data_IF_149023768586
#
_entry.id   IF_149023768586
#
_cell.length_a   1.000
_cell.length_b   1.000
_cell.length_c   1.000
_cell.angle_alpha   90.00
_cell.angle_beta   90.00
_cell.angle_gamma   90.00
#
_symmetry.space_group_name_H-M   'P 1'
#
loop_
_entity.id
_entity.type
_entity.pdbx_description
1 polymer ?
#
# COMPACT_ATOMS: atom_id res chain seq x y z
N UNK A 1 80.20 -26.16 21.58
CA UNK A 1 79.43 -25.35 23.29
C UNK A 1 78.18 -24.81 22.80
N UNK A 2 77.07 -25.53 23.31
CA UNK A 2 75.69 -25.10 22.69
C UNK A 2 74.96 -23.40 22.94
N UNK A 3 74.78 -22.84 22.39
CA UNK A 3 73.88 -21.80 23.03
C UNK A 3 72.33 -21.21 21.45
N UNK A 4 71.25 -21.89 22.46
CA UNK A 4 70.26 -22.03 21.94
C UNK A 4 69.58 -20.80 21.38
N UNK A 5 69.12 -21.42 19.89
CA UNK A 5 67.49 -19.62 19.29
C UNK A 5 66.59 -20.01 20.64
N UNK A 6 66.10 -19.05 20.89
CA UNK A 6 64.76 -18.70 21.20
C UNK A 6 63.47 -18.46 19.82
N UNK A 7 62.66 -18.86 19.73
CA UNK A 7 61.92 -18.30 18.58
C UNK A 7 61.01 -17.72 19.17
N UNK A 8 60.45 -16.65 18.74
CA UNK A 8 59.29 -15.77 19.13
C UNK A 8 58.55 -15.83 18.04
N UNK A 9 57.32 -16.06 18.26
CA UNK A 9 56.01 -16.57 17.27
C UNK A 9 55.31 -15.32 17.69
N UNK A 10 55.24 -14.16 16.60
CA UNK A 10 54.23 -13.19 16.83
C UNK A 10 52.92 -13.72 16.25
N UNK A 11 52.07 -13.81 17.57
CA UNK A 11 50.09 -13.58 17.37
C UNK A 11 50.18 -12.13 16.58
N UNK A 12 49.77 -12.69 15.08
CA UNK A 12 48.44 -11.48 14.04
C UNK A 12 47.57 -11.94 14.86
N UNK A 13 47.13 -11.24 15.66
CA UNK A 13 45.43 -11.08 15.99
C UNK A 13 44.95 -10.56 14.96
N UNK A 14 44.22 -11.73 14.86
CA UNK A 14 42.94 -10.49 13.31
C UNK A 14 42.46 -9.83 13.95
N UNK A 15 41.65 -9.16 14.02
CA UNK A 15 40.55 -7.94 14.45
C UNK A 15 39.41 -8.53 13.31
N UNK A 16 38.66 -9.43 13.64
CA UNK A 16 37.51 -9.29 13.14
C UNK A 16 36.40 -8.44 13.02
N UNK A 17 36.67 -7.70 11.95
CA UNK A 17 35.17 -6.62 12.26
C UNK A 17 33.79 -7.36 11.99
N UNK A 18 33.12 -7.36 13.49
CA UNK A 18 31.78 -7.94 13.32
C UNK A 18 31.08 -7.00 12.88
N UNK A 19 30.57 -6.86 11.44
CA UNK A 19 29.56 -5.98 10.98
C UNK A 19 28.48 -6.26 11.20
N UNK A 20 27.36 -6.37 12.54
CA UNK A 20 26.21 -6.34 12.33
C UNK A 20 25.50 -6.38 11.65
N UNK A 21 24.73 -7.59 10.44
CA UNK A 21 23.88 -7.44 10.00
C UNK A 21 22.86 -6.89 11.02
N UNK A 22 22.19 -5.39 10.92
CA UNK A 22 21.19 -4.91 11.47
C UNK A 22 19.72 -5.91 10.67
N UNK A 23 19.07 -6.69 11.36
CA UNK A 23 18.23 -7.30 10.49
C UNK A 23 17.15 -6.39 11.04
N UNK A 24 16.41 -5.87 9.62
CA UNK A 24 15.31 -5.02 9.52
C UNK A 24 13.89 -6.09 10.36
N UNK A 25 13.98 -5.95 11.92
CA UNK A 25 13.22 -6.59 11.98
C UNK A 25 11.38 -5.54 12.20
N UNK A 26 10.85 -6.61 11.01
CA UNK A 26 9.52 -5.65 10.70
C UNK A 26 8.68 -5.69 12.37
N UNK A 27 8.48 -4.59 12.59
CA UNK A 27 7.77 -4.05 13.83
C UNK A 27 6.17 -5.16 13.97
N UNK A 28 5.97 -5.90 15.17
CA UNK A 28 5.48 -6.60 15.42
C UNK A 28 3.88 -5.75 15.30
N UNK A 29 2.86 -6.05 14.55
CA UNK A 29 1.89 -5.13 14.58
C UNK A 29 0.64 -5.18 15.81
N UNK A 30 1.25 -6.69 16.73
CA UNK A 30 0.50 -6.69 17.94
C UNK A 30 1.26 -5.70 18.92
N UNK A 31 2.01 -5.22 18.97
CA UNK A 31 3.01 -4.15 19.54
C UNK A 31 2.61 -2.74 19.08
N UNK A 32 1.94 -2.41 18.08
CA UNK A 32 1.39 -0.84 17.48
C UNK A 32 0.75 -0.43 18.13
N UNK A 33 -0.20 -1.54 18.68
CA UNK A 33 -1.52 -1.12 19.21
C UNK A 33 -1.93 -0.65 20.53
N UNK A 34 -0.51 -0.98 21.15
CA UNK A 34 -0.36 -0.44 22.61
C UNK A 34 0.35 0.77 22.65
N UNK A 35 1.06 1.31 22.12
CA UNK A 35 2.51 2.44 21.97
C UNK A 35 1.60 4.12 21.45
N UNK A 36 1.16 3.30 20.59
CA UNK A 36 0.15 4.71 19.39
C UNK A 36 1.23 5.48 18.40
N UNK A 37 2.39 3.95 17.88
CA UNK A 37 3.51 4.84 17.20
C UNK A 37 3.01 5.10 15.75
N UNK A 38 3.87 6.55 15.33
CA UNK A 38 3.34 7.09 14.11
C UNK A 38 3.95 6.46 13.21
N UNK A 39 3.01 6.15 11.64
CA UNK A 39 3.67 5.59 11.16
C UNK A 39 4.68 6.10 10.12
N UNK A 40 5.30 5.01 9.83
CA UNK A 40 6.74 5.50 9.74
C UNK A 40 6.78 6.67 8.29
N UNK A 41 5.50 6.96 7.66
CA UNK A 41 4.82 7.72 6.36
C UNK A 41 4.61 8.84 6.94
N UNK A 42 4.06 9.03 8.16
CA UNK A 42 3.39 10.26 8.88
C UNK A 42 3.74 11.75 8.60
N UNK A 43 4.97 11.37 8.25
CA UNK A 43 5.28 13.02 7.77
C UNK A 43 5.21 13.52 6.35
N UNK A 44 5.01 12.65 5.66
CA UNK A 44 4.83 12.78 4.05
C UNK A 44 3.58 12.50 4.07
N UNK A 45 3.06 11.39 3.99
CA UNK A 45 1.91 11.01 3.58
C UNK A 45 0.73 11.73 4.28
N UNK A 46 -0.22 12.44 3.68
CA UNK A 46 -1.14 13.42 4.27
C UNK A 46 -2.85 12.69 4.35
N UNK A 47 -2.42 11.13 4.50
CA UNK A 47 -3.93 9.89 4.37
C UNK A 47 -4.62 9.98 5.24
N UNK A 48 -4.03 10.52 6.94
CA UNK A 48 -4.24 10.62 8.17
C UNK A 48 -4.48 11.78 8.68
N UNK A 49 -5.62 11.89 9.27
CA UNK A 49 -5.94 13.35 10.21
C UNK A 49 -5.12 12.96 11.77
N UNK A 50 -5.69 11.97 12.44
CA UNK A 50 -5.41 11.23 13.38
C UNK A 50 -3.96 10.79 13.82
N UNK A 51 -3.17 10.51 12.64
CA UNK A 51 -1.66 9.63 13.49
C UNK A 51 -0.78 10.17 14.33
N UNK A 52 -0.23 9.22 15.07
CA UNK A 52 0.24 9.40 16.64
C UNK A 52 -0.64 9.76 17.67
N UNK A 53 -2.47 9.86 17.35
CA UNK A 53 -3.49 10.02 18.82
C UNK A 53 -3.75 8.76 18.55
N UNK A 54 -3.71 8.50 20.52
CA UNK A 54 -4.68 7.24 21.05
C UNK A 54 -5.45 6.94 19.97
N UNK A 55 -6.46 5.64 20.23
CA UNK A 55 -7.49 5.87 19.54
C UNK A 55 -8.37 6.00 19.91
N UNK A 56 -8.24 5.96 21.75
CA UNK A 56 -9.07 6.43 23.05
C UNK A 56 -9.53 7.93 22.55
N UNK A 57 -8.29 8.55 22.56
CA UNK A 57 -8.60 9.88 22.33
C UNK A 57 -9.01 10.15 21.49
N UNK A 58 -8.82 9.59 19.66
CA UNK A 58 -9.67 10.17 18.41
C UNK A 58 -11.00 10.01 18.99
N UNK A 59 -11.76 8.38 19.51
CA UNK A 59 -12.91 8.75 19.90
C UNK A 59 -13.49 9.96 20.62
N UNK A 60 -12.62 10.59 21.66
CA UNK A 60 -12.96 11.27 22.81
C UNK A 60 -13.38 13.01 21.77
N UNK A 61 -12.56 13.11 21.57
CA UNK A 61 -12.07 14.54 20.36
C UNK A 61 -13.69 13.88 19.34
N UNK A 62 -14.22 12.80 18.52
CA UNK A 62 -14.75 12.86 17.93
C UNK A 62 -16.05 13.39 18.63
N UNK A 63 -16.43 12.46 19.92
CA UNK A 63 -17.39 12.69 20.11
C UNK A 63 -17.90 13.86 21.08
N UNK A 64 -16.96 14.34 21.58
CA UNK A 64 -16.87 15.88 22.19
C UNK A 64 -16.95 17.06 21.06
N UNK A 65 -16.43 16.98 19.51
CA UNK A 65 -17.31 17.70 18.32
C UNK A 65 -18.33 17.29 18.16
N UNK A 66 -18.91 15.86 18.28
CA UNK A 66 -20.27 15.99 17.88
C UNK A 66 -21.45 16.22 18.60
N UNK A 67 -21.07 16.49 19.77
CA UNK A 67 -21.51 17.48 21.35
C UNK A 67 -21.93 18.66 21.10
N UNK A 68 -20.84 19.11 20.86
CA UNK A 68 -20.66 21.11 20.24
C UNK A 68 -21.25 21.18 19.17
N UNK A 69 -21.69 20.63 18.48
CA UNK A 69 -22.47 20.79 17.20
C UNK A 69 -23.89 20.05 17.47
N UNK A 70 -24.22 19.02 18.12
CA UNK A 70 -25.58 18.39 18.10
C UNK A 70 -26.45 18.95 19.15
N UNK A 71 -25.42 19.22 20.20
CA UNK A 71 -26.44 19.36 21.71
C UNK A 71 -27.73 20.22 21.72
N UNK A 72 -27.46 21.42 20.91
CA UNK A 72 -28.98 22.07 20.45
C UNK A 72 -29.99 21.45 19.96
N UNK A 73 -29.72 19.96 19.40
CA UNK A 73 -30.88 19.14 18.68
C UNK A 73 -31.58 18.24 19.33
N UNK A 74 -30.60 17.90 20.46
CA UNK A 74 -30.55 16.58 21.32
C UNK A 74 -29.45 16.04 21.77
N UNK A 75 -30.39 14.83 22.49
CA UNK A 75 -29.23 14.31 23.57
C UNK A 75 -28.23 13.05 22.13
N UNK A 76 -27.01 13.11 22.64
CA UNK A 76 -26.21 12.41 21.51
C UNK A 76 -25.23 11.29 22.44
N UNK A 77 -26.18 10.31 21.83
CA UNK A 77 -25.32 8.64 22.26
C UNK A 77 -23.72 8.89 22.25
N UNK A 78 -22.82 7.69 23.03
CA UNK A 78 -21.82 7.64 23.07
C UNK A 78 -21.54 7.04 21.81
N UNK A 79 -20.06 7.53 21.26
CA UNK A 79 -19.81 7.14 20.04
C UNK A 79 -19.35 5.42 19.60
N UNK A 80 -19.63 4.91 19.18
CA UNK A 80 -19.22 3.29 18.85
C UNK A 80 -18.09 3.15 18.14
N UNK A 81 -16.84 2.42 18.57
CA UNK A 81 -15.79 2.65 17.96
C UNK A 81 -15.57 1.30 17.52
N UNK A 82 -14.42 1.06 16.86
CA UNK A 82 -13.74 -0.28 16.65
C UNK A 82 -13.45 -0.80 17.25
N UNK A 83 -13.10 -2.14 17.62
CA UNK A 83 -12.44 -3.08 17.93
C UNK A 83 -10.90 -2.81 17.51
N UNK A 84 -10.76 -3.15 15.97
CA UNK A 84 -9.56 -3.08 15.70
C UNK A 84 -9.69 -1.77 14.41
N UNK A 85 -8.97 -0.65 14.67
CA UNK A 85 -8.81 0.13 13.92
C UNK A 85 -8.40 0.28 13.02
N UNK A 86 -7.48 -0.24 12.80
CA UNK A 86 -6.16 -0.94 12.07
C UNK A 86 -7.27 -1.58 9.92
N UNK A 87 -6.49 -1.58 9.39
CA UNK A 87 -6.42 -2.28 8.38
C UNK A 87 -7.98 -2.23 7.63
N UNK A 88 -8.32 -1.43 7.89
CA UNK A 88 -10.35 -0.70 7.87
C UNK A 88 -10.26 -0.54 6.43
N UNK A 89 -9.57 -0.62 5.20
CA UNK A 89 -9.86 0.66 3.92
C UNK A 89 -9.49 -0.93 3.26
N UNK A 90 -10.66 -1.47 2.70
CA UNK A 90 -11.15 -2.31 1.57
C UNK A 90 -10.74 -1.70 -0.15
N UNK A 91 -11.01 -0.49 -0.18
CA UNK A 91 -10.70 0.36 -1.08
C UNK A 91 -9.52 0.93 -1.26
N UNK A 92 -8.46 0.45 -1.80
CA UNK A 92 -6.78 0.72 -1.97
C UNK A 92 -6.29 1.23 -3.66
N UNK A 93 -5.66 2.62 -3.40
CA UNK A 93 -5.33 2.97 -4.25
C UNK A 93 -3.78 3.63 -4.30
N UNK A 94 -3.11 2.98 -5.45
CA UNK A 94 -1.81 3.71 -5.49
C UNK A 94 -1.82 3.86 -6.59
N UNK A 95 -0.70 5.27 -6.83
CA UNK A 95 -0.05 5.87 -7.83
C UNK A 95 1.14 5.42 -8.14
N UNK A 96 1.50 5.42 -9.24
CA UNK A 96 2.39 4.43 -9.80
C UNK A 96 3.86 6.05 -10.71
N UNK A 97 4.89 6.34 -10.62
CA UNK A 97 5.64 6.72 -10.59
C UNK A 97 7.30 6.27 -10.78
N UNK A 98 8.32 7.10 -11.62
CA UNK A 98 9.47 6.79 -11.01
C UNK A 98 10.54 7.90 -10.32
N UNK A 99 10.81 7.53 -9.36
CA UNK A 99 11.99 8.65 -9.09
C UNK A 99 12.59 9.40 -9.47
N UNK A 100 13.31 10.33 -8.59
CA UNK A 100 14.65 11.09 -9.71
C UNK A 100 15.66 9.89 -9.98
N UNK A 101 15.88 9.14 -8.40
CA UNK A 101 16.77 7.70 -9.51
C UNK A 101 16.67 6.91 -10.51
N UNK A 102 15.17 7.22 -10.91
CA UNK A 102 14.56 5.98 -12.06
C UNK A 102 14.19 4.71 -11.47
N UNK A 103 13.87 4.75 -10.02
CA UNK A 103 12.96 3.28 -9.42
C UNK A 103 11.93 3.51 -9.69
N UNK A 104 10.80 2.43 -9.56
CA UNK A 104 9.36 2.75 -9.71
C UNK A 104 9.16 2.82 -8.57
N UNK A 105 8.30 4.06 -7.50
CA UNK A 105 7.52 4.31 -6.53
C UNK A 105 5.87 4.20 -6.92
N UNK A 106 5.24 2.93 -5.73
CA UNK A 106 4.03 3.12 -5.69
C UNK A 106 3.26 3.74 -4.74
N UNK A 107 2.27 4.28 -4.72
CA UNK A 107 1.72 4.50 -3.30
C UNK A 107 1.07 5.46 -3.23
N UNK A 108 1.03 6.72 -2.37
CA UNK A 108 0.00 8.10 -2.17
C UNK A 108 0.96 9.20 -2.72
N UNK A 109 0.57 10.34 -3.14
CA UNK A 109 1.23 11.68 -3.09
C UNK A 109 1.24 12.14 -1.89
N UNK A 110 2.27 12.60 -2.03
CA UNK A 110 2.77 13.54 -0.87
C UNK A 110 2.07 14.57 -0.24
N UNK A 111 1.74 15.07 0.68
CA UNK A 111 0.87 16.59 1.06
C UNK A 111 1.26 17.76 0.45
N UNK A 112 0.45 18.61 -0.32
CA UNK A 112 0.92 19.89 -1.42
C UNK A 112 2.16 19.60 -2.43
N UNK A 113 2.20 18.19 -2.77
CA UNK A 113 3.00 17.80 -3.77
C UNK A 113 2.74 16.57 -5.17
N UNK A 114 3.49 16.50 -6.21
CA UNK A 114 3.08 15.56 -7.14
C UNK A 114 4.11 14.24 -6.98
N UNK A 115 5.07 14.64 -5.93
CA UNK A 115 5.78 13.63 -5.33
C UNK A 115 5.06 12.41 -4.83
N UNK A 116 5.53 10.56 -5.18
CA UNK A 116 4.97 10.16 -4.62
C UNK A 116 5.37 9.25 -3.80
N UNK A 117 4.81 9.48 -2.58
CA UNK A 117 5.45 8.47 -1.19
C UNK A 117 5.34 7.00 -1.42
N UNK A 118 6.61 5.93 -1.41
CA UNK A 118 6.51 4.57 -1.73
C UNK A 118 5.45 4.27 -0.57
N UNK A 119 4.80 3.58 -0.42
CA UNK A 119 4.27 3.13 0.43
C UNK A 119 3.95 1.34 0.24
N UNK A 120 4.92 0.76 1.52
CA UNK A 120 5.32 -0.81 0.90
C UNK A 120 3.87 -1.22 2.31
N UNK A 121 3.25 -0.80 2.94
CA UNK A 121 2.69 -1.47 4.12
C UNK A 121 2.00 0.53 4.99
N UNK A 122 0.59 -0.05 4.76
CA UNK A 122 -0.17 1.02 5.50
C UNK A 122 -0.41 0.78 6.54
N UNK A 123 -0.64 1.21 7.85
CA UNK A 123 -1.65 0.87 8.98
C UNK A 123 -2.79 0.46 8.41
N UNK A 124 -3.73 1.63 7.71
CA UNK A 124 -5.06 1.67 7.53
C UNK A 124 -5.76 0.74 6.49
N UNK A 125 -5.09 0.83 5.74
CA UNK A 125 -5.43 -0.13 3.94
C UNK A 125 -5.40 -1.99 4.51
N UNK A 126 -5.96 -2.35 3.71
CA UNK A 126 -6.13 -3.67 3.75
C UNK A 126 -4.51 -3.90 3.51
N UNK A 127 -4.13 -5.44 4.16
CA UNK A 127 -2.66 -5.48 4.07
C UNK A 127 -2.36 -6.40 2.68
N UNK A 128 -4.04 -7.21 2.36
CA UNK A 128 -3.50 -7.80 1.00
C UNK A 128 -3.33 -7.24 -0.12
N UNK A 129 -4.42 -5.81 0.19
CA UNK A 129 -4.49 -5.06 -0.96
C UNK A 129 -2.81 -4.52 -1.00
N UNK A 130 -1.91 -3.96 -0.12
CA UNK A 130 -1.08 -3.56 -0.35
C UNK A 130 0.00 -4.61 -0.45
N UNK A 131 0.11 -5.88 -0.42
CA UNK A 131 0.54 -6.83 -0.93
C UNK A 131 0.63 -7.31 -2.58
N UNK A 132 -0.38 -6.73 -3.25
CA UNK A 132 -1.10 -6.53 -4.36
C UNK A 132 -0.51 -5.92 -4.99
N UNK A 133 -0.39 -4.54 -4.57
CA UNK A 133 0.12 -3.72 -4.96
C UNK A 133 1.69 -3.31 -5.33
N UNK A 134 2.17 -4.08 -4.10
CA UNK A 134 3.97 -4.21 -4.09
C UNK A 134 4.07 -5.35 -4.91
N UNK A 135 3.17 -6.38 -5.39
CA UNK A 135 3.61 -7.64 -6.63
C UNK A 135 3.66 -6.98 -8.07
N UNK A 136 2.50 -5.76 -8.10
CA UNK A 136 2.49 -5.19 -9.45
C UNK A 136 3.68 -4.28 -9.76
N UNK A 137 4.21 -3.42 -8.66
CA UNK A 137 5.77 -3.18 -8.92
C UNK A 137 6.73 -3.25 -9.10
N UNK A 138 6.64 -4.96 -8.46
CA UNK A 138 8.14 -5.96 -8.71
C UNK A 138 7.74 -6.25 -10.54
N UNK A 139 6.63 -6.41 -10.70
CA UNK A 139 6.50 -7.38 -12.14
C UNK A 139 6.72 -6.37 -12.98
N UNK A 140 6.41 -4.92 -12.70
CA UNK A 140 6.68 -4.08 -14.02
C UNK A 140 7.74 -3.95 -15.24
N UNK A 141 9.00 -4.62 -14.27
CA UNK A 141 10.23 -4.40 -14.81
C UNK A 141 10.20 -5.73 -16.11
N UNK A 142 10.18 -7.00 -15.06
CA UNK A 142 9.79 -8.30 -16.14
C UNK A 142 8.62 -8.14 -16.90
N UNK A 143 7.57 -7.32 -17.26
CA UNK A 143 6.82 -7.07 -18.03
C UNK A 143 6.61 -6.45 -19.16
N UNK A 144 8.20 -5.14 -18.89
CA UNK A 144 7.87 -4.26 -19.56
C UNK A 144 7.29 -3.13 -19.25
N UNK A 145 6.59 -2.97 -18.22
CA UNK A 145 5.57 -2.27 -17.98
C UNK A 145 6.43 -0.55 -17.49
N UNK A 146 6.23 0.16 -18.10
CA UNK A 146 6.85 1.52 -17.62
C UNK A 146 5.62 2.17 -16.59
N UNK A 147 5.87 2.67 -15.60
CA UNK A 147 5.16 3.56 -14.60
C UNK A 147 4.56 5.14 -15.72
N UNK A 148 3.81 5.57 -15.76
CA UNK A 148 2.97 7.01 -16.66
C UNK A 148 3.73 7.86 -15.28
N UNK A 149 4.57 9.05 -16.51
CA UNK A 149 5.38 10.32 -15.82
C UNK A 149 4.27 11.67 -16.76
N UNK A 150 3.45 11.99 -15.33
CA UNK A 150 2.92 13.10 -16.01
C UNK A 150 3.07 14.20 -16.91
N UNK A 151 4.64 14.77 -16.12
CA UNK A 151 5.33 15.60 -16.95
C UNK A 151 5.80 15.62 -18.31
N UNK A 152 6.38 14.55 -18.56
CA UNK A 152 6.40 14.00 -19.83
C UNK A 152 5.70 13.28 -20.99
N UNK A 153 4.85 12.55 -20.23
CA UNK A 153 3.05 11.91 -21.00
C UNK A 153 3.67 10.65 -21.16
N UNK A 154 5.27 10.37 -21.00
CA UNK A 154 5.36 9.00 -21.01
C UNK A 154 5.11 7.64 -19.98
N UNK A 155 4.73 6.59 -20.74
CA UNK A 155 4.73 5.57 -19.79
C UNK A 155 3.17 4.57 -20.00
N UNK A 156 2.85 3.96 -18.68
CA UNK A 156 1.72 3.04 -19.60
C UNK A 156 0.96 3.17 -18.38
N UNK A 157 1.64 2.57 -16.94
CA UNK A 157 0.90 2.43 -15.81
C UNK A 157 0.41 3.53 -14.70
N UNK A 158 -0.33 4.32 -14.64
CA UNK A 158 -0.90 5.44 -13.43
C UNK A 158 -1.24 5.04 -12.66
N UNK A 159 -1.76 4.37 -12.07
CA UNK A 159 -2.44 3.65 -11.11
C UNK A 159 -3.03 2.29 -10.59
N UNK A 160 -2.85 1.61 -9.77
CA UNK A 160 -3.64 0.66 -9.63
C UNK A 160 -5.21 0.65 -8.71
N UNK A 161 -5.88 -0.24 -8.53
CA UNK A 161 -7.11 0.66 -7.63
C UNK A 161 -7.17 -1.13 -7.24
N UNK A 162 -7.42 -1.15 -6.15
CA UNK A 162 -7.48 -2.85 -5.46
C UNK A 162 -8.97 -2.95 -4.58
N UNK A 163 -9.90 -3.28 -4.92
CA UNK A 163 -11.00 -3.61 -3.50
C UNK A 163 -11.18 -4.73 -3.55
N UNK A 164 -11.71 -5.11 -2.13
CA UNK A 164 -11.65 -6.20 -1.16
C UNK A 164 -13.02 -5.95 -1.00
N UNK A 165 -13.36 -7.40 -1.53
CA UNK A 165 -15.39 -7.81 -0.38
C UNK A 165 -14.99 -7.82 1.07
N UNK A 166 -15.59 -7.41 1.90
CA UNK A 166 -15.48 -7.88 3.15
C UNK A 166 -15.52 -8.97 4.10
N UNK A 167 -17.25 -9.53 3.29
CA UNK A 167 -17.28 -10.91 3.61
C UNK A 167 -17.00 -11.89 2.44
N UNK A 168 -17.10 -11.38 1.30
CA UNK A 168 -16.55 -12.59 0.50
C UNK A 168 -15.19 -12.90 -0.31
N UNK A 169 -14.71 -11.89 0.70
CA UNK A 169 -13.00 -12.25 0.37
C UNK A 169 -12.53 -11.90 -1.06
N UNK A 170 -13.81 -11.75 -2.11
CA UNK A 170 -13.21 -11.53 -3.25
C UNK A 170 -12.72 -10.28 -3.47
N UNK A 171 -11.67 -10.47 -4.83
CA UNK A 171 -10.74 -9.13 -4.61
C UNK A 171 -10.44 -9.16 -6.42
N UNK A 172 -10.97 -7.24 -6.81
CA UNK A 172 -10.67 -6.46 -7.87
C UNK A 172 -9.57 -6.08 -8.21
N UNK A 173 -8.69 -5.95 -9.01
CA UNK A 173 -8.01 -5.06 -9.13
C UNK A 173 -8.11 -4.72 -10.40
N UNK A 174 -7.97 -3.35 -10.59
CA UNK A 174 -7.83 -2.21 -11.81
C UNK A 174 -6.82 -1.98 -12.15
N UNK A 175 -5.85 -1.97 -13.29
CA UNK A 175 -4.68 -1.34 -13.63
C UNK A 175 -4.99 -0.27 -14.81
N UNK A 176 -5.03 0.97 -13.97
CA UNK A 176 -5.38 2.69 -14.78
C UNK A 176 -4.06 2.69 -15.94
N UNK A 177 -4.47 2.73 -16.92
CA UNK A 177 -3.30 2.39 -18.42
C UNK A 177 -3.80 3.68 -18.66
N UNK A 178 -2.79 4.63 -19.46
CA UNK A 178 -2.76 5.38 -20.27
C UNK A 178 -3.42 4.93 -22.31
N UNK A 179 -2.76 3.74 -22.02
CA UNK A 179 -3.41 2.78 -23.33
C UNK A 179 -4.20 1.70 -23.04
N UNK A 180 -5.07 0.94 -24.06
CA UNK A 180 -5.61 -0.28 -24.11
C UNK A 180 -4.57 -1.50 -23.66
N UNK A 181 -3.40 -1.01 -24.20
CA UNK A 181 -2.65 -2.54 -24.43
C UNK A 181 -1.87 -2.71 -23.12
N UNK A 182 -1.74 -3.64 -22.59
CA UNK A 182 -0.52 -4.40 -21.17
C UNK A 182 0.24 -5.38 -21.92
N UNK A 183 1.21 -5.19 -21.93
CA UNK A 183 2.72 -6.14 -22.28
C UNK A 183 1.98 -7.22 -22.05
N UNK A 184 2.30 -8.78 -22.81
CA UNK A 184 1.94 -10.07 -22.34
C UNK A 184 0.84 -9.89 -20.86
N UNK A 185 -0.23 -9.35 -21.30
CA UNK A 185 -1.73 -9.17 -20.62
C UNK A 185 -1.93 -11.00 -19.84
N UNK A 186 -1.77 -11.85 -20.54
CA UNK A 186 -2.56 -13.21 -20.55
C UNK A 186 -1.17 -13.77 -19.42
N UNK A 187 -0.08 -13.34 -19.54
CA UNK A 187 1.01 -13.53 -18.59
C UNK A 187 1.08 -12.86 -17.33
N UNK A 188 0.96 -11.92 -17.67
CA UNK A 188 0.97 -10.70 -16.47
C UNK A 188 -0.53 -11.52 -15.48
N UNK A 189 -1.50 -11.19 -15.91
CA UNK A 189 -2.56 -11.62 -15.22
C UNK A 189 -3.03 -13.06 -14.18
N UNK A 190 -1.83 -14.03 -15.43
CA UNK A 190 -1.59 -15.72 -14.39
C UNK A 190 -0.14 -15.69 -13.45
N UNK A 191 0.63 -14.80 -14.06
CA UNK A 191 1.54 -14.86 -12.51
C UNK A 191 0.82 -13.89 -11.21
N UNK A 192 0.07 -12.63 -11.55
CA UNK A 192 -0.55 -12.45 -10.75
C UNK A 192 -1.48 -13.17 -9.73
N UNK A 193 -2.17 -13.53 -10.16
CA UNK A 193 -2.95 -14.57 -10.17
C UNK A 193 -2.60 -15.81 -9.20
N UNK A 194 -1.52 -16.44 -9.59
CA UNK A 194 -0.76 -17.58 -8.96
C UNK A 194 -0.05 -17.01 -7.68
N UNK A 195 0.41 -15.69 -7.23
CA UNK A 195 0.50 -15.27 -6.15
C UNK A 195 -0.88 -14.96 -5.06
N UNK A 196 -2.02 -14.23 -6.09
CA UNK A 196 -2.83 -14.06 -4.89
C UNK A 196 -3.91 -14.40 -5.86
N UNK A 197 -4.39 -15.98 -5.27
CA UNK A 197 -5.47 -16.78 -6.22
C UNK A 197 -7.00 -15.86 -5.80
N UNK A 198 -6.81 -15.11 -4.89
CA UNK A 198 -8.55 -14.62 -4.12
C UNK A 198 -8.57 -13.54 -5.03
N UNK A 199 -8.21 -12.95 -6.40
CA UNK A 199 -8.19 -12.16 -7.08
C UNK A 199 -9.23 -12.73 -8.56
N UNK A 200 -10.42 -12.20 -8.19
CA UNK A 200 -11.34 -12.94 -8.90
C UNK A 200 -11.97 -12.07 -9.71
N UNK A 201 -11.23 -10.88 -10.11
CA UNK A 201 -11.66 -9.89 -11.17
C UNK A 201 -10.35 -8.93 -11.62
N UNK A 202 -9.87 -9.04 -13.04
CA UNK A 202 -9.18 -7.99 -13.24
C UNK A 202 -9.31 -7.26 -14.37
N UNK A 203 -9.56 -6.04 -14.33
CA UNK A 203 -10.22 -4.96 -15.59
C UNK A 203 -8.66 -3.70 -15.67
N UNK A 204 -8.57 -3.48 -17.05
CA UNK A 204 -7.72 -2.08 -17.39
C UNK A 204 -9.29 -1.05 -17.73
N UNK A 205 -8.97 0.13 -16.70
CA UNK A 205 -9.27 1.39 -17.01
C UNK A 205 -8.22 2.02 -17.67
N UNK A 206 -9.14 2.81 -18.63
CA UNK A 206 -8.09 3.83 -19.73
C UNK A 206 -8.57 5.03 -19.59
N UNK A 207 -7.32 5.78 -18.81
CA UNK A 207 -7.21 7.02 -18.63
C UNK A 207 -5.88 8.00 -19.58
N UNK A 208 -6.39 7.88 -20.64
CA UNK A 208 -4.95 8.84 -21.85
C UNK A 208 -5.31 9.94 -21.49
N UNK A 209 -6.28 10.55 -20.47
CA UNK A 209 -6.20 12.33 -20.58
C UNK A 209 -5.35 12.69 -19.60
N UNK A 210 -5.19 13.72 -19.59
CA UNK A 210 -4.33 14.82 -18.65
C UNK A 210 -5.46 15.57 -17.70
N UNK A 211 -5.43 14.60 -16.66
CA UNK A 211 -6.82 14.85 -15.78
C UNK A 211 -6.56 14.65 -14.04
N UNK A 212 -6.76 15.23 -13.37
CA UNK A 212 -6.72 14.66 -12.04
C UNK A 212 -7.04 13.53 -11.54
N UNK A 213 -8.43 13.15 -12.33
CA UNK A 213 -9.19 12.51 -12.32
C UNK A 213 -8.33 10.71 -12.36
N UNK A 214 -8.77 9.97 -11.14
CA UNK A 214 -8.05 8.50 -11.47
C UNK A 214 -8.25 7.89 -12.57
N UNK A 215 -9.91 7.41 -12.51
CA UNK A 215 -10.37 6.96 -13.44
C UNK A 215 -10.87 7.32 -14.58
N UNK A 216 -10.21 6.28 -16.02
CA UNK A 216 -11.00 7.05 -17.48
C UNK A 216 -12.44 6.50 -17.61
N UNK A 217 -13.12 6.96 -18.55
CA UNK A 217 -14.36 6.50 -19.00
C UNK A 217 -14.42 4.33 -19.28
N UNK A 218 -13.38 4.59 -20.02
CA UNK A 218 -13.48 3.30 -20.75
C UNK A 218 -12.94 2.13 -19.71
N UNK A 219 -13.79 0.66 -19.23
CA UNK A 219 -13.44 -0.29 -18.71
C UNK A 219 -13.05 -1.67 -19.86
N UNK A 220 -12.21 -2.51 -19.30
CA UNK A 220 -12.00 -3.54 -20.06
C UNK A 220 -11.66 -4.97 -19.37
N UNK A 221 -12.45 -5.73 -19.30
CA UNK A 221 -12.44 -7.06 -18.41
C UNK A 221 -10.99 -7.74 -18.86
N UNK A 222 -10.31 -7.92 -18.51
CA UNK A 222 -9.16 -8.88 -19.02
C UNK A 222 -9.16 -10.65 -18.21
N UNK A 223 -9.35 -10.26 -16.87
CA UNK A 223 -9.97 -11.46 -15.82
C UNK A 223 -11.14 -11.70 -15.00
N UNK A 224 -12.27 -12.95 -15.12
CA UNK A 224 -13.39 -12.36 -14.60
C UNK A 224 -14.75 -12.10 -15.13
N UNK A 225 -15.18 -11.49 -13.91
CA UNK A 225 -16.61 -11.47 -14.22
C UNK A 225 -16.49 -9.36 -14.89
N UNK A 226 -15.52 -9.05 -14.22
CA UNK A 226 -15.37 -7.30 -14.37
C UNK A 226 -15.87 -6.61 -12.89
N UNK A 227 -16.40 -7.44 -12.35
CA UNK A 227 -17.03 -7.44 -10.72
C UNK A 227 -16.66 -8.13 -9.40
N UNK A 228 -16.78 -7.72 -8.46
CA UNK A 228 -16.76 -8.64 -7.24
C UNK A 228 -18.41 -8.23 -6.55
N UNK A 229 -18.76 -9.41 -5.85
CA UNK A 229 -20.07 -9.40 -5.24
C UNK A 229 -19.79 -9.23 -3.82
N UNK A 230 -20.45 -8.73 -2.90
CA UNK A 230 -19.99 -8.72 -0.99
C UNK A 230 -21.62 -8.85 -0.65
N UNK A 231 -21.79 -8.79 0.58
CA UNK A 231 -22.47 -8.53 1.49
C UNK A 231 -23.02 -7.92 2.37
N UNK A 232 -24.24 -7.60 2.29
CA UNK A 232 -24.14 -6.33 3.88
C UNK A 232 -25.53 -6.15 4.14
N UNK A 233 -25.89 -6.42 5.34
CA UNK A 233 -27.11 -6.81 5.96
C UNK A 233 -27.71 -7.58 5.52
N UNK A 234 -27.78 -8.79 4.60
CA UNK A 234 -27.96 -10.03 4.08
C UNK A 234 -28.44 -9.56 2.71
N UNK A 235 -27.80 -8.32 1.89
CA UNK A 235 -28.47 -7.57 0.31
C UNK A 235 -27.15 -8.35 -0.09
N UNK A 236 -27.03 -8.87 -1.02
CA UNK A 236 -25.67 -9.21 -2.66
C UNK A 236 -25.66 -7.81 -2.82
N UNK A 237 -24.26 -6.92 -3.12
CA UNK A 237 -23.88 -5.98 -3.58
C UNK A 237 -22.88 -6.42 -4.82
N UNK A 238 -23.33 -5.64 -5.98
CA UNK A 238 -22.39 -5.50 -6.90
C UNK A 238 -21.62 -4.47 -7.09
N UNK A 239 -20.15 -4.78 -7.04
CA UNK A 239 -19.27 -3.37 -6.72
C UNK A 239 -18.09 -3.65 -8.04
#
# INVERSE_FOLDING_TARGET
>A
MQIGQKKTTGEKMKKERNRGRETDRKPNISQIKKTGEHCIYAKRCGGCDYQGILYSQQLSKKQSYMRKLMEPFGKINPIIGMDDPYHYRHKVQAAFSCNKRGHIVAGVYEKHSHDIVDVEQCQIEDAQADAIIREIKNMMRSFRIRAYDEDTGYGLLRHVLVRKGYHSGQIMVVLVLVSPILPSKNNFVKALRKKFPEISTVVINVNDRKTSMVLGERNITVYGKGFIEDELCGCTFRI
#
